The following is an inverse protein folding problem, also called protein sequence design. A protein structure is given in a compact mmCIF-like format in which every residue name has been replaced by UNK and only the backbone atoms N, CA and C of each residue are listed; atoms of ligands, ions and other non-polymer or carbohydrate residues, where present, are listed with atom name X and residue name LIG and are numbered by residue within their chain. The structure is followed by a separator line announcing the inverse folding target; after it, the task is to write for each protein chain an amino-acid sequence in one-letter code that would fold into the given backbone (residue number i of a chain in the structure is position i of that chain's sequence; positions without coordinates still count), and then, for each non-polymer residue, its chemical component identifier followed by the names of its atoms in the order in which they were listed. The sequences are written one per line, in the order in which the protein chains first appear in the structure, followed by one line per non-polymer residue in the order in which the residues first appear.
data_IF_513659291658
#
_entry.id   IF_513659291658
#
_cell.length_a   1.000
_cell.length_b   1.000
_cell.length_c   1.000
_cell.angle_alpha   90.00
_cell.angle_beta   90.00
_cell.angle_gamma   90.00
#
_symmetry.space_group_name_H-M   'P 1'
#
loop_
_entity.id
_entity.type
_entity.pdbx_description
1 polymer ?
#
# COMPACT_ATOMS: atom_id res chain seq x y z
N UNK A 1 -30.12 24.40 -13.95
CA UNK A 1 -29.49 22.78 -14.47
C UNK A 1 -27.96 23.02 -14.00
N UNK A 2 -27.06 24.61 -13.81
CA UNK A 2 -26.20 24.51 -13.46
C UNK A 2 -25.47 24.33 -11.93
N UNK A 3 -26.25 24.28 -11.01
CA UNK A 3 -26.14 23.33 -9.15
C UNK A 3 -25.78 22.47 -9.47
N UNK A 4 -26.56 21.53 -10.54
CA UNK A 4 -26.39 20.16 -10.16
C UNK A 4 -25.08 19.66 -10.54
N UNK A 5 -24.28 20.02 -11.64
CA UNK A 5 -23.10 19.76 -12.07
C UNK A 5 -22.38 20.33 -11.38
N UNK A 6 -22.37 21.42 -10.27
CA UNK A 6 -21.24 21.99 -9.41
C UNK A 6 -21.26 20.58 -8.27
N UNK A 7 -22.43 20.54 -7.48
CA UNK A 7 -22.41 19.10 -6.87
C UNK A 7 -21.96 17.99 -7.16
N UNK A 8 -22.33 17.25 -8.84
CA UNK A 8 -21.44 15.99 -8.87
C UNK A 8 -20.28 16.75 -8.96
N UNK A 9 -19.50 17.68 -9.33
CA UNK A 9 -18.14 17.51 -9.35
C UNK A 9 -17.40 18.04 -7.88
N UNK A 10 -17.85 18.63 -6.76
CA UNK A 10 -17.53 18.58 -5.50
C UNK A 10 -17.58 16.86 -5.16
N UNK A 11 -18.89 15.67 -5.67
CA UNK A 11 -18.45 14.81 -5.08
C UNK A 11 -17.74 13.62 -5.62
N UNK A 12 -17.56 14.04 -6.64
CA UNK A 12 -16.37 13.29 -7.43
C UNK A 12 -14.56 13.76 -6.87
N UNK A 13 -14.88 15.02 -6.67
CA UNK A 13 -13.54 15.23 -5.66
C UNK A 13 -13.40 15.18 -4.57
N UNK A 14 -14.34 14.81 -3.64
CA UNK A 14 -14.41 14.53 -1.83
C UNK A 14 -13.91 12.90 -2.33
N UNK A 15 -14.90 12.15 -3.09
CA UNK A 15 -14.64 10.80 -3.26
C UNK A 15 -13.35 10.46 -3.70
N UNK A 16 -12.66 11.18 -4.47
CA UNK A 16 -11.31 10.73 -5.50
C UNK A 16 -10.21 10.83 -3.82
N UNK A 17 -10.39 12.64 -3.15
CA UNK A 17 -9.44 12.45 -1.95
C UNK A 17 -9.64 11.43 -0.90
N UNK A 18 -11.09 10.92 -0.93
CA UNK A 18 -10.86 9.81 0.34
C UNK A 18 -10.29 8.22 -0.29
N UNK A 19 -10.38 8.24 -1.18
CA UNK A 19 -9.82 7.18 -1.79
C UNK A 19 -7.86 6.94 -1.54
N UNK A 20 -7.61 8.22 -1.93
CA UNK A 20 -6.10 8.19 -2.13
C UNK A 20 -6.03 8.24 -0.73
N UNK A 21 -6.51 9.50 0.19
CA UNK A 21 -6.12 8.98 1.62
C UNK A 21 -5.95 7.35 2.52
N UNK A 22 -7.47 6.81 2.00
CA UNK A 22 -7.44 5.18 2.75
C UNK A 22 -6.24 4.38 1.87
N UNK A 23 -6.00 4.59 0.47
CA UNK A 23 -5.06 3.92 -0.02
C UNK A 23 -3.63 4.20 0.78
N UNK A 24 -3.29 5.49 0.41
CA UNK A 24 -2.12 5.80 1.33
C UNK A 24 -1.63 5.04 3.02
N UNK A 25 -3.25 5.23 3.91
CA UNK A 25 -3.12 4.46 4.94
C UNK A 25 -2.75 2.94 4.91
N UNK A 26 -3.42 2.17 4.00
CA UNK A 26 -3.32 0.87 3.57
C UNK A 26 -1.82 0.31 3.42
N UNK A 27 -0.86 1.34 2.66
CA UNK A 27 0.10 0.90 1.97
C UNK A 27 1.19 1.23 3.06
N UNK A 28 0.74 2.40 3.95
CA UNK A 28 1.85 2.35 5.41
C UNK A 28 1.32 1.12 6.04
N UNK A 29 0.20 0.68 6.43
CA UNK A 29 -0.04 -0.36 7.61
C UNK A 29 0.65 -1.54 7.04
N UNK A 30 0.64 -1.71 5.22
CA UNK A 30 0.93 -3.25 4.77
C UNK A 30 2.42 -3.31 5.36
N UNK A 31 2.81 -1.87 4.59
CA UNK A 31 4.89 -1.69 4.70
C UNK A 31 5.24 -2.12 6.48
N UNK A 32 4.38 -1.55 7.31
CA UNK A 32 4.56 -1.91 8.64
C UNK A 32 4.86 -3.67 9.00
N UNK A 33 3.19 -4.03 8.55
CA UNK A 33 3.42 -5.57 8.89
C UNK A 33 4.55 -6.48 8.57
N UNK A 34 5.22 -6.07 6.80
CA UNK A 34 5.98 -6.03 6.68
C UNK A 34 7.17 -6.42 6.95
N UNK A 35 7.70 -5.51 7.49
CA UNK A 35 8.87 -4.99 7.92
C UNK A 35 8.41 -5.61 9.38
N UNK A 36 7.57 -5.89 10.17
CA UNK A 36 7.51 -6.76 11.28
C UNK A 36 8.18 -8.43 10.94
N UNK A 37 7.27 -8.76 9.88
CA UNK A 37 7.79 -10.33 9.46
C UNK A 37 9.08 -10.35 9.23
N UNK A 38 9.89 -9.37 8.20
CA UNK A 38 10.85 -9.23 8.19
C UNK A 38 12.35 -9.54 9.05
N UNK A 39 11.72 -8.18 10.35
CA UNK A 39 12.47 -8.55 11.23
C UNK A 39 12.23 -9.65 11.73
N UNK A 40 11.89 -10.36 12.07
CA UNK A 40 11.82 -12.03 12.64
C UNK A 40 12.49 -12.85 11.78
N UNK A 41 12.20 -12.81 10.57
CA UNK A 41 13.03 -13.95 9.38
C UNK A 41 14.31 -13.19 8.24
N UNK A 42 15.41 -12.87 9.03
CA UNK A 42 16.47 -12.67 8.40
C UNK A 42 16.77 -13.01 7.08
N UNK A 43 16.13 -12.63 6.00
CA UNK A 43 17.13 -12.79 4.63
C UNK A 43 17.28 -11.74 3.71
N UNK A 44 18.28 -11.95 2.44
CA UNK A 44 18.63 -10.73 1.72
C UNK A 44 17.86 -11.12 0.92
N UNK A 45 16.98 -11.84 0.56
CA UNK A 45 16.14 -12.09 -0.50
C UNK A 45 14.65 -11.50 -0.18
N UNK A 46 14.76 -11.45 1.11
CA UNK A 46 13.36 -10.94 2.14
C UNK A 46 13.31 -9.34 2.19
N UNK A 47 14.19 -8.14 1.91
CA UNK A 47 14.51 -6.93 1.66
C UNK A 47 14.28 -6.40 0.89
N UNK A 48 14.12 -7.25 -0.34
CA UNK A 48 13.73 -6.63 -2.07
C UNK A 48 12.66 -6.61 -1.95
N UNK A 49 11.43 -7.27 -1.88
CA UNK A 49 10.16 -6.51 -1.52
C UNK A 49 9.71 -5.93 -0.97
N UNK A 50 10.20 -5.30 0.55
CA UNK A 50 10.16 -4.56 0.86
C UNK A 50 10.65 -3.10 0.28
N UNK A 51 11.73 -2.75 -0.43
CA UNK A 51 12.77 -1.96 -1.57
C UNK A 51 11.38 -1.47 -2.33
N UNK A 52 11.15 -2.49 -2.71
CA UNK A 52 10.01 -2.40 -4.17
C UNK A 52 8.59 -1.77 -3.98
N UNK A 53 8.05 -2.48 -2.57
CA UNK A 53 6.86 -1.65 -2.28
C UNK A 53 6.97 -0.06 -1.49
N UNK A 54 8.13 -0.28 -0.95
CA UNK A 54 8.48 1.37 -0.52
C UNK A 54 8.38 2.04 -1.87
N UNK A 55 9.28 2.03 -2.93
CA UNK A 55 9.35 2.44 -4.07
C UNK A 55 7.79 3.01 -4.77
N UNK A 56 7.46 2.23 -4.78
CA UNK A 56 5.58 2.30 -5.55
C UNK A 56 5.24 3.39 -4.47
N UNK A 57 5.53 3.62 -3.41
CA UNK A 57 4.87 4.54 -2.24
C UNK A 57 5.39 5.69 -2.73
N UNK A 58 6.59 5.48 -2.94
CA UNK A 58 7.18 6.85 -2.82
C UNK A 58 7.15 7.47 -4.66
N UNK A 59 6.89 6.76 -5.44
CA UNK A 59 6.09 6.99 -6.25
C UNK A 59 4.55 7.62 -6.54
N UNK A 60 4.19 7.47 -5.08
CA UNK A 60 2.58 7.59 -4.73
C UNK A 60 1.58 6.10 -5.72
N UNK A 61 2.16 5.76 -5.68
CA UNK A 61 1.54 4.15 -6.20
C UNK A 61 0.69 3.37 -4.64
N UNK A 62 -0.07 4.15 -3.98
CA UNK A 62 -0.55 3.62 -3.06
C UNK A 62 -1.16 2.04 -3.03
N UNK A 63 -1.85 1.90 -3.90
CA UNK A 63 -2.30 0.66 -4.22
C UNK A 63 -1.54 -0.80 -4.71
N UNK A 64 -0.53 -0.54 -5.50
CA UNK A 64 0.47 -1.06 -5.26
C UNK A 64 1.26 -1.20 -4.58
N UNK A 65 1.79 -0.48 -3.90
CA UNK A 65 2.50 -0.39 -2.51
C UNK A 65 1.81 -1.73 -1.04
N UNK A 66 0.28 -1.61 -1.37
CA UNK A 66 -0.44 -2.13 -0.49
C UNK A 66 -0.34 -3.82 -0.88
N UNK A 67 -0.34 -3.85 -2.88
CA UNK A 67 -0.13 -5.61 -2.50
C UNK A 67 0.86 -5.83 -3.15
N UNK A 68 2.05 -5.02 -3.41
CA UNK A 68 3.41 -5.59 -2.98
C UNK A 68 3.95 -5.75 -1.55
N UNK A 69 3.44 -5.32 -0.99
CA UNK A 69 3.90 -5.29 0.40
C UNK A 69 3.28 -6.64 1.21
N UNK A 70 1.74 -6.71 1.31
CA UNK A 70 1.22 -8.04 1.22
C UNK A 70 2.07 -9.32 0.68
N UNK A 71 2.25 -9.29 -0.46
CA UNK A 71 2.59 -10.32 -1.06
C UNK A 71 4.23 -10.77 -0.76
N UNK A 72 4.79 -9.78 -0.53
CA UNK A 72 5.88 -10.03 -0.26
C UNK A 72 5.64 -10.65 1.33
N UNK A 73 5.12 -10.31 2.23
CA UNK A 73 4.29 -10.28 4.23
C UNK A 73 4.35 -12.10 3.51
N UNK A 74 3.33 -11.92 2.49
CA UNK A 74 2.94 -13.88 1.96
C UNK A 74 4.25 -14.71 2.11
N UNK A 75 5.20 -14.27 1.41
CA UNK A 75 6.22 -15.03 1.21
C UNK A 75 7.24 -14.81 3.00
N UNK A 76 7.21 -14.05 2.86
CA UNK A 76 8.31 -14.24 4.40
C UNK A 76 7.36 -15.40 4.94
N UNK A 77 6.32 -15.34 5.60
CA UNK A 77 5.57 -16.08 6.14
C UNK A 77 5.65 -17.64 5.80
N UNK A 78 5.46 -17.81 4.39
CA UNK A 78 5.77 -18.90 3.89
C UNK A 78 6.91 -19.53 3.81
N UNK A 79 7.86 -19.05 3.73
CA UNK A 79 9.62 -19.19 4.17
C UNK A 79 10.10 -19.33 5.49
N UNK A 80 8.94 -19.17 6.50
CA UNK A 80 8.91 -19.05 7.73
C UNK A 80 8.50 -20.11 9.22
N UNK A 81 7.85 -20.71 7.73
CA UNK A 81 7.13 -21.55 8.08
C UNK A 81 7.68 -23.28 7.99
N UNK A 82 8.91 -23.58 6.97
CA UNK A 82 9.46 -24.69 6.38
C UNK A 82 10.73 -24.49 7.25
#
# INVERSE_FOLDING_TARGET
MKLRLSLFLLAFLVAAGASASNDRRDCKEELRKLNEALSTHYTSQNHHGYREAKASRDNLEYKKCASQARKARERVEREGDL
#
